data_IF_393341970533
#
_entry.id   IF_393341970533
#
_cell.length_a   1.000
_cell.length_b   1.000
_cell.length_c   1.000
_cell.angle_alpha   90.00
_cell.angle_beta   90.00
_cell.angle_gamma   90.00
#
_symmetry.space_group_name_H-M   'P 1'
#
loop_
_entity.id
_entity.type
_entity.pdbx_description
1 polymer ?
#
# COMPACT_ATOMS: atom_id res chain seq x y z
N UNK A 1 -10.57 -10.61 -5.28
CA UNK A 1 -10.66 -10.38 -4.07
C UNK A 1 -11.41 -9.07 -3.22
N UNK A 2 -11.80 -8.40 -2.59
CA UNK A 2 -12.01 -7.14 -1.98
C UNK A 2 -11.26 -7.04 -0.56
N UNK A 3 -10.68 -5.67 -0.31
CA UNK A 3 -9.94 -5.96 0.74
C UNK A 3 -10.82 -4.72 1.07
N UNK A 4 -10.76 -4.28 2.34
CA UNK A 4 -11.38 -2.73 3.35
C UNK A 4 -9.97 -2.44 3.95
N UNK A 5 -9.96 -0.76 3.56
CA UNK A 5 -9.20 -0.39 4.39
C UNK A 5 -10.17 0.51 5.87
N UNK A 6 -9.74 0.24 7.08
CA UNK A 6 -10.19 0.55 7.98
C UNK A 6 -9.63 1.99 8.72
N UNK A 7 -8.62 2.50 8.18
CA UNK A 7 -8.50 3.88 8.62
C UNK A 7 -9.61 5.26 7.73
N UNK A 8 -9.95 5.86 8.44
CA UNK A 8 -10.34 7.10 7.34
C UNK A 8 -9.86 8.55 7.42
N UNK A 9 -9.12 8.83 8.20
CA UNK A 9 -7.54 9.31 8.13
C UNK A 9 -6.35 9.12 7.33
N UNK A 10 -5.81 9.20 6.32
CA UNK A 10 -4.73 9.10 6.01
C UNK A 10 -3.27 9.69 6.98
N UNK A 11 -2.02 9.21 7.07
CA UNK A 11 -1.11 9.52 7.91
C UNK A 11 -0.11 10.29 6.85
N UNK A 12 0.24 11.18 8.30
CA UNK A 12 1.07 12.30 7.53
C UNK A 12 2.27 12.17 6.54
N UNK A 13 2.85 12.95 5.88
CA UNK A 13 4.08 12.19 4.95
C UNK A 13 5.61 11.98 5.79
N UNK A 14 5.51 12.53 7.07
CA UNK A 14 6.09 11.95 8.18
C UNK A 14 6.02 10.88 8.87
N UNK A 15 5.21 10.37 9.07
CA UNK A 15 4.46 9.06 9.13
C UNK A 15 4.31 8.04 8.53
N UNK A 16 4.20 8.46 7.70
CA UNK A 16 4.87 7.80 6.38
C UNK A 16 5.96 7.28 6.03
N UNK A 17 6.82 8.47 5.76
CA UNK A 17 8.11 8.00 5.62
C UNK A 17 8.43 6.88 7.02
N UNK A 18 8.37 7.58 8.04
CA UNK A 18 8.52 6.51 9.28
C UNK A 18 8.67 5.18 9.31
N UNK A 19 6.70 5.01 8.97
CA UNK A 19 6.43 3.67 8.63
C UNK A 19 7.15 2.85 7.93
N UNK A 20 7.53 3.43 6.42
CA UNK A 20 7.89 2.93 5.31
C UNK A 20 9.77 2.19 5.66
N UNK A 21 10.53 3.14 6.32
CA UNK A 21 11.67 2.86 7.00
C UNK A 21 11.22 1.97 7.59
N UNK A 22 10.80 1.94 8.35
CA UNK A 22 11.14 0.97 9.65
C UNK A 22 10.54 -0.37 8.60
N UNK A 23 9.08 -0.97 8.18
CA UNK A 23 8.83 -1.91 7.81
C UNK A 23 10.16 -2.39 6.44
N UNK A 24 10.80 -1.68 5.77
CA UNK A 24 11.82 -1.75 5.04
C UNK A 24 13.49 -2.08 5.89
N UNK A 25 13.34 -1.73 6.66
CA UNK A 25 14.59 -2.01 7.67
C UNK A 25 14.69 -3.51 7.99
N UNK A 26 13.21 -3.77 8.72
CA UNK A 26 12.84 -4.99 9.39
C UNK A 26 12.66 -6.21 8.27
N UNK A 27 12.03 -5.66 7.44
CA UNK A 27 12.40 -6.83 6.08
C UNK A 27 13.56 -7.11 5.68
N UNK A 28 14.23 -6.15 5.81
CA UNK A 28 15.93 -6.95 5.09
C UNK A 28 16.93 -7.59 6.23
N UNK A 29 16.28 -7.22 7.62
CA UNK A 29 17.31 -8.02 8.62
C UNK A 29 16.45 -9.17 8.48
N UNK A 30 15.78 -9.77 7.74
CA UNK A 30 14.52 -11.34 7.87
C UNK A 30 15.60 -12.04 6.43
N UNK A 31 15.65 -13.17 6.66
CA UNK A 31 15.45 -14.20 5.39
C UNK A 31 14.06 -14.44 4.96
N UNK A 32 13.17 -14.62 5.76
CA UNK A 32 11.97 -14.70 5.35
C UNK A 32 11.04 -14.29 5.81
N UNK A 33 10.77 -12.92 6.10
CA UNK A 33 9.90 -11.69 6.63
C UNK A 33 8.45 -12.74 6.46
N UNK A 34 7.41 -12.38 7.76
CA UNK A 34 6.33 -12.56 7.10
C UNK A 34 5.19 -11.78 6.17
N UNK A 35 3.64 -12.25 5.76
CA UNK A 35 3.49 -11.53 5.08
C UNK A 35 2.89 -10.50 5.82
N UNK A 36 2.53 -10.47 7.01
CA UNK A 36 2.25 -9.71 7.94
C UNK A 36 2.97 -8.66 8.11
N UNK A 37 3.74 -8.73 8.08
CA UNK A 37 5.32 -7.44 8.17
C UNK A 37 5.08 -6.44 7.09
N UNK A 38 3.75 -5.49 7.30
CA UNK A 38 3.29 -4.73 6.30
C UNK A 38 3.10 -3.23 6.88
N UNK A 39 2.54 -1.85 6.02
CA UNK A 39 2.44 -0.67 7.02
C UNK A 39 0.97 -0.98 7.29
N UNK A 40 0.56 0.05 7.84
CA UNK A 40 -0.38 0.10 8.58
C UNK A 40 -1.98 0.66 7.36
N UNK A 41 -3.19 0.51 8.16
CA UNK A 41 -4.10 0.97 6.75
C UNK A 41 -3.99 2.83 6.87
N UNK A 42 -3.49 3.41 7.70
CA UNK A 42 -3.79 4.80 7.52
C UNK A 42 -2.55 5.42 6.64
N UNK A 43 -1.17 4.99 6.58
CA UNK A 43 -0.10 4.59 5.62
C UNK A 43 -0.41 3.96 4.54
N UNK A 44 -1.16 3.18 4.68
CA UNK A 44 -1.74 2.99 3.03
C UNK A 44 -2.86 3.51 2.28
N UNK A 45 -3.24 4.40 3.01
CA UNK A 45 -4.32 5.53 2.65
C UNK A 45 -3.09 6.53 2.02
N UNK A 46 -2.70 7.06 2.67
CA UNK A 46 -0.95 8.17 2.61
C UNK A 46 -0.69 7.47 1.02
N UNK A 47 0.12 6.73 1.14
CA UNK A 47 0.50 6.39 -0.11
C UNK A 47 -0.66 6.15 -1.02
N UNK A 48 -1.25 5.58 -0.77
CA UNK A 48 -2.45 6.14 -2.19
C UNK A 48 -2.98 7.13 -2.73
N UNK A 49 -2.97 8.35 -1.62
CA UNK A 49 -2.76 9.42 -1.71
C UNK A 49 -1.87 10.74 -2.65
N UNK A 50 -0.72 9.46 -2.41
CA UNK A 50 0.51 10.20 -3.95
C UNK A 50 0.49 10.09 -4.87
N UNK A 51 -0.18 8.95 -4.89
CA UNK A 51 -0.58 8.82 -6.60
C UNK A 51 -1.84 8.57 -6.83
N UNK A 52 -2.65 9.42 -6.41
CA UNK A 52 -3.74 9.74 -7.24
C UNK A 52 -3.87 10.98 -8.52
N UNK A 53 -4.47 9.78 -9.91
CA UNK A 53 -4.39 11.08 -11.17
C UNK A 53 -5.57 10.54 -11.66
N UNK A 54 -5.44 11.51 -13.12
CA UNK A 54 -6.82 11.00 -13.93
C UNK A 54 -6.36 9.73 -14.21
N UNK A 55 -5.08 9.41 -14.39
CA UNK A 55 -5.09 7.99 -15.35
C UNK A 55 -5.89 6.43 -14.34
N UNK A 56 -5.91 5.52 -15.26
CA UNK A 56 -6.35 4.44 -14.59
C UNK A 56 -6.31 3.86 -13.27
N UNK A 57 -5.13 4.08 -13.26
CA UNK A 57 -3.99 3.48 -12.36
C UNK A 57 -4.17 4.46 -11.24
N UNK A 58 -3.87 5.86 -11.62
CA UNK A 58 -4.44 7.08 -10.30
C UNK A 58 -5.81 7.17 -9.73
N UNK A 59 -6.70 6.42 -10.54
CA UNK A 59 -8.16 6.84 -9.93
C UNK A 59 -8.26 5.39 -9.43
N UNK A 60 -7.86 4.14 -9.46
CA UNK A 60 -8.01 3.12 -8.39
C UNK A 60 -6.95 3.77 -7.22
N UNK A 61 -5.87 4.46 -7.11
CA UNK A 61 -5.56 5.11 -6.21
C UNK A 61 -6.06 5.93 -4.94
N UNK A 62 -7.01 6.74 -6.21
CA UNK A 62 -8.33 7.59 -5.27
C UNK A 62 -9.21 6.82 -4.48
N UNK A 63 -9.68 5.72 -5.60
CA UNK A 63 -10.69 4.86 -4.44
C UNK A 63 -10.17 4.34 -3.34
N UNK A 64 -9.16 4.06 -2.73
CA UNK A 64 -8.69 3.29 -2.04
C UNK A 64 -8.14 4.90 -0.80
N UNK A 65 -7.83 5.91 -1.54
CA UNK A 65 -7.41 6.98 -1.00
C UNK A 65 -8.96 7.63 0.36
N UNK A 66 -10.23 7.96 -0.78
CA UNK A 66 -11.55 7.58 0.19
C UNK A 66 -12.22 7.14 0.54
N UNK A 67 -11.20 5.83 1.14
CA UNK A 67 -11.72 4.62 1.90
C UNK A 67 -12.97 3.82 1.38
N UNK A 68 -12.89 3.27 -0.40
CA UNK A 68 -13.47 2.60 -1.01
C UNK A 68 -12.92 0.99 -0.63
N UNK A 69 -13.58 0.40 -0.69
CA UNK A 69 -13.73 -1.15 -1.07
C UNK A 69 -12.70 -1.06 -2.67
N UNK A 70 -11.57 -1.87 -2.62
CA UNK A 70 -10.76 -2.01 -4.02
C UNK A 70 -10.36 -3.67 -3.71
N UNK A 71 -10.49 -4.06 -5.41
CA UNK A 71 -10.10 -5.46 -5.68
C UNK A 71 -8.73 -5.86 -5.76
N UNK A 72 -7.92 -6.70 -4.67
CA UNK A 72 -6.71 -6.64 -4.47
C UNK A 72 -5.68 -6.85 -6.12
N UNK A 73 -6.58 -7.68 -6.89
CA UNK A 73 -5.83 -7.91 -8.08
C UNK A 73 -5.37 -6.77 -8.98
N UNK A 74 -6.41 -5.49 -9.28
CA UNK A 74 -6.32 -4.38 -9.41
C UNK A 74 -5.51 -3.73 -9.08
N UNK A 75 -5.35 -3.69 -7.74
CA UNK A 75 -5.12 -2.17 -7.11
C UNK A 75 -3.35 -3.36 -7.58
N UNK A 76 -2.96 -4.09 -7.41
CA UNK A 76 -1.64 -4.97 -7.61
C UNK A 76 -1.19 -4.52 -8.76
N UNK A 77 -1.94 -4.56 -9.85
CA UNK A 77 -1.75 -4.06 -11.23
C UNK A 77 -1.41 -2.55 -11.03
N UNK A 78 -2.47 -1.79 -11.02
CA UNK A 78 -2.12 -0.24 -10.54
C UNK A 78 -0.50 0.05 -9.86
N UNK A 79 -0.27 -0.75 -8.89
CA UNK A 79 0.84 -0.26 -7.44
C UNK A 79 1.87 -0.80 -8.95
N UNK A 80 2.04 -2.22 -9.97
CA UNK A 80 3.11 -2.73 -10.47
C UNK A 80 3.11 -1.31 -11.89
N UNK A 81 2.16 -1.07 -12.34
CA UNK A 81 1.80 -0.39 -13.21
C UNK A 81 2.99 1.14 -13.15
N UNK A 82 2.61 2.11 -12.04
CA UNK A 82 3.21 3.34 -11.42
C UNK A 82 4.45 3.15 -10.75
N UNK A 83 5.00 1.87 -10.29
CA UNK A 83 6.52 1.60 -10.03
C UNK A 83 7.18 1.20 -11.28
N UNK A 84 7.09 1.42 -12.53
CA UNK A 84 7.73 1.40 -13.46
C UNK A 84 7.75 3.13 -13.76
N UNK A 85 7.28 4.24 -13.50
CA UNK A 85 7.35 5.61 -13.45
C UNK A 85 7.91 6.06 -12.17
N UNK A 86 7.69 5.20 -11.11
CA UNK A 86 7.95 6.37 -9.90
C UNK A 86 9.22 6.62 -9.84
N UNK A 87 9.62 7.96 -8.39
CA UNK A 87 10.86 8.10 -8.35
C UNK A 87 11.33 6.86 -7.54
N UNK A 88 13.01 6.58 -6.71
CA UNK A 88 13.37 5.43 -5.85
C UNK A 88 12.37 5.57 -4.35
N UNK A 89 11.98 6.29 -3.89
CA UNK A 89 11.16 6.79 -2.92
C UNK A 89 9.69 6.43 -3.16
N UNK A 90 9.46 6.61 -4.21
CA UNK A 90 7.88 6.12 -4.58
C UNK A 90 7.82 4.48 -4.85
N UNK A 91 8.97 4.51 -5.59
CA UNK A 91 8.86 2.74 -5.36
C UNK A 91 9.08 1.95 -4.09
N UNK A 92 9.66 2.51 -3.07
CA UNK A 92 9.73 1.95 -2.07
C UNK A 92 8.34 2.14 -1.08
N UNK A 93 7.46 3.23 -1.59
CA UNK A 93 6.12 3.27 -1.05
C UNK A 93 5.22 2.28 -1.39
N UNK A 94 5.38 2.28 -3.11
CA UNK A 94 4.48 1.42 -3.56
C UNK A 94 5.01 -0.53 -3.66
N UNK A 95 6.22 -0.55 -3.13
CA UNK A 95 6.49 -1.78 -2.29
C UNK A 95 5.62 -2.39 -0.98
N UNK A 96 5.77 -1.10 0.12
CA UNK A 96 5.11 -1.23 1.12
C UNK A 96 3.47 -1.53 0.71
N UNK A 97 2.91 -0.63 -0.17
CA UNK A 97 1.83 -0.90 -0.59
C UNK A 97 0.89 -2.00 -0.91
N UNK A 98 2.06 -2.44 -1.76
CA UNK A 98 2.00 -4.07 -2.08
C UNK A 98 2.12 -4.67 -1.15
N UNK A 99 2.76 -4.75 -0.15
CA UNK A 99 2.94 -5.20 1.25
C UNK A 99 1.39 -5.25 1.64
N UNK A 100 1.20 -4.66 1.97
CA UNK A 100 0.00 -4.38 2.53
C UNK A 100 -1.13 -5.18 1.97
N UNK A 101 -1.66 -5.05 0.70
CA UNK A 101 -2.25 -5.94 -0.12
C UNK A 101 -2.41 -7.27 0.51
N UNK A 102 -1.38 -7.73 0.08
CA UNK A 102 -0.61 -9.17 0.28
C UNK A 102 -1.45 -9.50 1.64
N UNK A 103 -0.65 -8.20 2.90
CA UNK A 103 -1.09 -9.06 4.39
C UNK A 103 -2.77 -8.89 4.27
N UNK A 104 -3.61 -7.97 3.44
CA UNK A 104 -5.05 -7.92 3.76
C UNK A 104 -5.64 -8.96 3.28
N UNK A 105 -5.36 -9.74 1.88
CA UNK A 105 -5.35 -10.94 1.43
C UNK A 105 -5.30 -11.89 1.82
N UNK A 106 -4.12 -11.93 2.80
CA UNK A 106 -3.52 -13.52 3.72
C UNK A 106 -4.87 -13.00 4.74
N UNK A 107 -5.15 -12.52 5.43
CA UNK A 107 -5.71 -12.08 6.60
C UNK A 107 -7.65 -12.79 6.05
N UNK A 108 -8.00 -12.25 5.09
CA UNK A 108 -9.08 -13.16 4.95
C UNK A 108 -9.49 -14.23 4.29
N UNK A 109 -8.35 -14.84 3.62
CA UNK A 109 -8.78 -16.56 3.52
C UNK A 109 -7.86 -17.09 5.06
N UNK A 110 -8.06 -16.35 5.75
CA UNK A 110 -8.07 -17.14 7.24
C UNK A 110 -8.96 -16.93 7.86
N UNK A 111 -10.16 -16.41 8.18
CA UNK A 111 -11.35 -16.33 8.43
C UNK A 111 -12.74 -16.91 7.89
#
# INVERSE_FOLDING_TARGET
MRITCRATVPATESQMIASIQQVLDRRGSMTHPPVGLAVNDAVALGIAGLFTSATDSGQLMDRLYRGGEVESTELLKAITFEKGYASPEGHAALHCLAGWVAAKVHRSDAD
#
